data_IF_937835293749
#
_entry.id   IF_937835293749
#
_cell.length_a   1.000
_cell.length_b   1.000
_cell.length_c   1.000
_cell.angle_alpha   90.00
_cell.angle_beta   90.00
_cell.angle_gamma   90.00
#
_symmetry.space_group_name_H-M   'P 1'
#
loop_
_entity.id
_entity.type
_entity.pdbx_description
1 polymer ?
#
# COMPACT_ATOMS: atom_id res chain seq x y z
N UNK A 1 -5.02 -8.03 18.68
CA UNK A 1 -4.33 -9.43 17.52
C UNK A 1 -4.54 -8.46 16.24
N UNK A 2 -3.58 -8.01 15.70
CA UNK A 2 -3.66 -7.44 14.07
C UNK A 2 -4.32 -8.22 12.92
N UNK A 3 -5.17 -8.29 12.01
CA UNK A 3 -5.28 -8.77 10.82
C UNK A 3 -4.02 -10.06 10.48
N UNK A 4 -2.92 -9.09 10.61
CA UNK A 4 -1.71 -10.17 9.88
C UNK A 4 -1.56 -10.73 11.04
N UNK A 5 -1.47 -11.14 12.52
CA UNK A 5 -1.02 -11.85 13.35
C UNK A 5 -1.70 -12.95 13.02
N UNK A 6 -3.68 -13.36 12.73
CA UNK A 6 -4.52 -14.16 12.59
C UNK A 6 -4.15 -15.13 11.90
N UNK A 7 -3.34 -14.46 10.37
CA UNK A 7 -3.34 -15.47 9.31
C UNK A 7 -1.76 -16.34 9.21
N UNK A 8 -0.83 -15.89 10.31
CA UNK A 8 0.27 -16.42 10.68
C UNK A 8 0.16 -17.90 11.21
N UNK A 9 -0.44 -19.03 10.45
CA UNK A 9 -1.04 -20.33 11.11
C UNK A 9 0.37 -21.25 10.48
N UNK A 10 1.18 -21.23 10.27
CA UNK A 10 2.24 -21.97 9.79
C UNK A 10 3.51 -21.87 10.92
N UNK A 11 3.74 -23.14 11.59
CA UNK A 11 5.27 -23.13 12.03
C UNK A 11 6.42 -23.47 10.92
N UNK A 12 7.30 -23.26 11.39
CA UNK A 12 8.36 -23.07 10.44
C UNK A 12 8.85 -24.59 9.67
N UNK A 13 8.46 -25.61 10.51
CA UNK A 13 8.38 -26.92 9.17
C UNK A 13 7.58 -26.89 8.55
N UNK A 14 6.66 -26.54 8.37
CA UNK A 14 5.57 -26.43 7.61
C UNK A 14 6.04 -25.19 6.69
N UNK A 15 6.26 -24.44 6.98
CA UNK A 15 6.64 -23.09 5.75
C UNK A 15 7.93 -23.54 5.23
N UNK A 16 8.86 -24.46 5.76
CA UNK A 16 9.90 -25.00 4.85
C UNK A 16 9.66 -25.99 3.85
N UNK A 17 8.50 -27.01 4.35
CA UNK A 17 7.49 -27.58 3.46
C UNK A 17 7.13 -26.82 2.19
N UNK A 18 6.00 -25.92 2.46
CA UNK A 18 5.94 -25.16 1.58
C UNK A 18 6.45 -24.29 0.67
N UNK A 19 7.57 -24.19 1.38
CA UNK A 19 8.13 -22.72 0.44
C UNK A 19 9.67 -23.32 -0.34
N UNK A 20 9.87 -24.73 0.29
CA UNK A 20 11.07 -25.76 -0.57
C UNK A 20 12.40 -24.95 0.15
N UNK A 21 12.58 -24.34 1.29
CA UNK A 21 13.40 -23.46 2.20
C UNK A 21 14.16 -24.28 2.96
N UNK A 22 14.94 -24.71 3.18
CA UNK A 22 15.49 -25.26 4.65
C UNK A 22 15.32 -24.55 5.82
N UNK A 23 14.68 -24.72 6.62
CA UNK A 23 14.48 -24.11 8.06
C UNK A 23 15.24 -23.57 8.48
N UNK A 24 16.47 -23.78 8.77
CA UNK A 24 17.88 -23.00 8.76
C UNK A 24 18.20 -21.57 8.29
N UNK A 25 17.91 -22.07 6.87
CA UNK A 25 17.76 -21.00 5.91
C UNK A 25 17.15 -19.77 5.99
N UNK A 26 15.80 -20.21 6.55
CA UNK A 26 14.44 -19.33 7.09
C UNK A 26 15.01 -18.27 8.26
N UNK A 27 15.73 -19.42 9.06
CA UNK A 27 16.05 -18.69 10.02
C UNK A 27 17.53 -17.65 10.13
N UNK A 28 18.07 -17.59 9.11
CA UNK A 28 18.87 -16.75 8.22
C UNK A 28 18.62 -15.65 7.68
N UNK A 29 17.47 -15.74 7.17
CA UNK A 29 16.27 -14.54 6.67
C UNK A 29 16.05 -13.69 7.83
N UNK A 30 15.40 -14.70 8.77
CA UNK A 30 14.97 -13.84 9.72
C UNK A 30 16.04 -13.05 10.37
N UNK A 31 17.53 -13.51 11.12
CA UNK A 31 18.10 -12.64 11.21
C UNK A 31 19.36 -11.35 10.64
N UNK A 32 18.37 -12.04 9.13
CA UNK A 32 19.27 -10.72 8.81
C UNK A 32 17.74 -9.68 8.14
N UNK A 33 17.11 -9.68 9.39
CA UNK A 33 15.62 -8.80 8.93
C UNK A 33 14.73 -8.95 7.43
N UNK A 34 15.13 -10.12 6.56
CA UNK A 34 14.29 -9.81 5.57
C UNK A 34 12.64 -10.50 5.74
N UNK A 35 12.45 -11.12 7.22
CA UNK A 35 11.18 -11.92 7.15
C UNK A 35 10.66 -11.25 8.63
N UNK A 36 9.75 -11.36 9.10
CA UNK A 36 9.48 -10.99 10.60
C UNK A 36 8.47 -11.97 10.38
N UNK A 37 8.82 -13.26 11.24
CA UNK A 37 7.45 -14.42 11.72
C UNK A 37 6.93 -13.66 12.89
N UNK A 38 5.37 -13.48 12.88
CA UNK A 38 4.61 -13.56 14.12
C UNK A 38 4.98 -14.66 15.16
N UNK A 39 5.30 -14.38 16.76
CA UNK A 39 5.52 -15.16 17.79
C UNK A 39 4.75 -15.54 18.88
N UNK A 40 4.52 -16.46 19.12
CA UNK A 40 3.15 -16.86 19.92
C UNK A 40 3.54 -16.17 21.45
N UNK A 41 2.73 -16.31 22.57
CA UNK A 41 3.16 -16.13 23.86
C UNK A 41 4.75 -17.03 24.18
N UNK A 42 4.67 -17.65 23.92
CA UNK A 42 5.66 -19.02 23.85
C UNK A 42 6.74 -18.52 23.58
N UNK A 43 7.09 -17.52 22.67
CA UNK A 43 8.28 -17.43 21.50
C UNK A 43 8.25 -18.35 20.13
N UNK A 44 6.86 -19.38 19.98
CA UNK A 44 7.19 -20.05 18.99
C UNK A 44 7.27 -19.20 17.81
N UNK A 45 7.94 -19.15 16.51
CA UNK A 45 7.26 -18.67 15.08
C UNK A 45 6.42 -19.01 14.81
N UNK A 46 5.50 -17.95 14.17
CA UNK A 46 4.28 -18.71 13.24
C UNK A 46 4.78 -17.39 12.00
N UNK A 47 4.12 -18.45 10.71
CA UNK A 47 4.18 -17.86 9.58
C UNK A 47 2.99 -17.40 8.78
N UNK A 48 2.83 -16.71 8.22
CA UNK A 48 1.89 -16.46 7.07
C UNK A 48 1.78 -17.01 5.48
N UNK A 49 0.50 -17.01 4.69
CA UNK A 49 1.15 -17.45 3.47
C UNK A 49 1.78 -16.24 2.50
N UNK A 50 1.58 -15.12 3.10
CA UNK A 50 2.35 -13.64 2.17
C UNK A 50 4.11 -14.21 2.74
N UNK A 51 4.39 -14.66 3.89
CA UNK A 51 5.60 -14.86 4.43
C UNK A 51 6.26 -16.19 3.63
N UNK A 52 5.48 -17.01 3.51
CA UNK A 52 5.82 -17.67 2.37
C UNK A 52 6.47 -18.08 1.22
N UNK A 53 5.47 -16.68 0.93
CA UNK A 53 5.33 -16.53 -0.63
C UNK A 53 6.63 -15.12 -0.52
N UNK A 54 6.76 -14.77 0.71
CA UNK A 54 8.06 -13.80 0.29
C UNK A 54 9.37 -14.54 0.38
N UNK A 55 9.78 -15.60 1.41
CA UNK A 55 10.66 -16.49 1.17
C UNK A 55 11.03 -16.90 0.20
N UNK A 56 9.67 -17.67 -1.08
CA UNK A 56 10.08 -18.08 -2.17
C UNK A 56 11.01 -17.37 -3.10
N UNK A 57 9.94 -15.65 -3.31
CA UNK A 57 10.23 -14.83 -3.75
C UNK A 57 12.01 -14.12 -3.24
N UNK A 58 12.26 -14.10 -1.68
CA UNK A 58 13.81 -13.86 -1.10
C UNK A 58 15.21 -14.80 -2.04
N UNK A 59 14.32 -16.35 -2.13
CA UNK A 59 14.98 -17.49 -2.48
C UNK A 59 15.48 -17.06 -4.06
N UNK A 60 14.68 -16.60 -4.86
CA UNK A 60 14.48 -16.76 -6.12
C UNK A 60 15.88 -15.77 -6.43
N UNK A 61 15.70 -14.64 -5.77
CA UNK A 61 16.61 -13.50 -5.88
C UNK A 61 18.05 -13.88 -5.43
N UNK A 62 18.01 -14.22 -4.74
CA UNK A 62 19.15 -14.98 -4.26
C UNK A 62 19.93 -16.13 -5.05
N UNK A 63 19.28 -17.02 -5.53
CA UNK A 63 19.76 -17.91 -6.42
C UNK A 63 20.20 -16.85 -8.00
N UNK A 64 19.44 -16.16 -8.36
CA UNK A 64 20.03 -14.97 -9.42
C UNK A 64 21.12 -13.93 -8.93
N UNK A 65 21.99 -14.77 -7.74
CA UNK A 65 23.15 -13.81 -7.39
C UNK A 65 23.03 -12.67 -6.77
N UNK A 66 21.90 -12.37 -5.95
CA UNK A 66 22.09 -11.18 -5.32
C UNK A 66 21.87 -11.24 -3.91
N UNK A 67 23.06 -10.81 -3.00
CA UNK A 67 23.08 -11.14 -1.55
C UNK A 67 22.27 -10.66 -0.65
N UNK A 68 21.90 -11.03 0.54
CA UNK A 68 21.11 -10.84 0.90
C UNK A 68 20.98 -9.32 1.97
N UNK A 69 21.97 -8.48 1.37
CA UNK A 69 22.27 -7.30 2.17
C UNK A 69 21.07 -6.36 0.83
N UNK A 70 21.84 -7.14 -0.07
CA UNK A 70 20.96 -6.34 -1.66
C UNK A 70 19.33 -6.60 -1.56
N UNK A 71 19.34 -8.00 -1.34
CA UNK A 71 17.32 -8.25 -0.89
C UNK A 71 16.69 -7.56 0.05
N UNK A 72 17.65 -7.35 0.70
CA UNK A 72 17.12 -6.38 2.04
C UNK A 72 16.84 -4.85 1.34
N UNK A 73 17.54 -4.20 0.79
CA UNK A 73 17.71 -2.76 -0.34
C UNK A 73 16.38 -3.26 -0.64
N UNK A 74 16.18 -4.17 -2.09
CA UNK A 74 15.43 -3.84 -2.78
C UNK A 74 14.05 -4.33 -2.16
N UNK A 75 13.80 -4.66 -0.87
CA UNK A 75 12.46 -4.60 -0.03
C UNK A 75 12.42 -3.34 0.69
N UNK A 76 13.10 -2.75 0.85
CA UNK A 76 13.24 -0.97 1.13
C UNK A 76 12.66 -0.18 0.38
N UNK A 77 13.27 -0.51 -0.88
CA UNK A 77 12.78 0.27 -2.19
C UNK A 77 11.48 -0.29 -2.52
N UNK A 78 11.41 -1.22 -2.61
CA UNK A 78 9.77 -1.71 -2.78
C UNK A 78 8.25 -0.96 -1.86
N UNK A 79 9.14 -0.83 -0.58
CA UNK A 79 8.14 -0.79 0.30
C UNK A 79 7.87 0.81 0.11
N UNK A 80 9.24 1.70 0.14
CA UNK A 80 9.62 2.72 -0.53
C UNK A 80 8.16 3.39 -2.06
N UNK A 81 8.43 2.96 -2.82
CA UNK A 81 7.85 2.43 -4.07
C UNK A 81 6.22 2.82 -3.24
N UNK A 82 5.54 1.90 -2.74
CA UNK A 82 4.72 1.55 -2.33
C UNK A 82 3.57 2.43 -1.61
N UNK A 83 4.48 3.34 -0.74
CA UNK A 83 4.03 4.32 0.05
C UNK A 83 4.27 5.80 -0.66
N UNK A 84 4.68 5.44 -1.80
CA UNK A 84 4.76 6.75 -3.13
C UNK A 84 3.72 6.81 -3.67
N UNK A 85 3.29 5.40 -4.12
CA UNK A 85 2.17 5.26 -5.21
C UNK A 85 0.76 5.45 -3.97
N UNK A 86 1.18 5.04 -3.04
CA UNK A 86 -0.26 5.53 -2.29
C UNK A 86 -0.07 7.07 -1.89
N UNK A 87 0.81 7.73 -1.58
CA UNK A 87 0.73 9.39 -1.57
C UNK A 87 0.36 10.16 -3.24
N UNK A 88 0.57 9.57 -4.28
CA UNK A 88 0.20 9.38 -5.50
C UNK A 88 -1.18 9.49 -5.90
N UNK A 89 -1.82 8.08 -5.21
CA UNK A 89 -3.40 8.10 -5.16
C UNK A 89 -3.56 9.29 -4.53
N UNK A 90 -3.63 9.51 -3.16
CA UNK A 90 -4.25 10.58 -2.30
C UNK A 90 -4.23 11.81 -2.59
N UNK A 91 -3.25 12.17 -3.43
CA UNK A 91 -3.13 13.35 -4.16
C UNK A 91 -3.83 13.87 -5.40
N UNK A 92 -4.17 12.59 -6.27
CA UNK A 92 -4.82 12.57 -7.25
C UNK A 92 -6.68 12.51 -6.93
N UNK A 93 -6.79 11.85 -5.89
CA UNK A 93 -8.25 12.10 -5.18
C UNK A 93 -8.13 13.62 -4.42
N UNK A 94 -7.34 13.69 -3.85
CA UNK A 94 -7.45 15.21 -3.45
C UNK A 94 -7.97 16.50 -4.95
N UNK A 95 -7.09 16.50 -5.58
CA UNK A 95 -6.89 16.86 -6.97
C UNK A 95 -8.46 17.15 -8.23
N UNK A 96 -8.78 15.97 -8.26
CA UNK A 96 -10.19 15.55 -8.73
C UNK A 96 -11.11 15.84 -7.52
N UNK A 97 -11.49 16.03 -5.85
CA UNK A 97 -12.03 16.75 -5.11
C UNK A 97 -12.16 17.92 -5.40
N UNK A 98 -10.60 18.65 -5.56
CA UNK A 98 -10.78 20.06 -5.79
C UNK A 98 -11.10 21.13 -7.22
N UNK A 99 -10.78 19.80 -8.76
CA UNK A 99 -11.47 19.98 -9.36
C UNK A 99 -13.12 20.01 -9.64
N UNK A 100 -13.57 19.27 -8.78
CA UNK A 100 -15.09 18.93 -8.45
C UNK A 100 -15.45 20.29 -8.06
N UNK A 101 -15.11 20.75 -6.66
CA UNK A 101 -15.50 21.95 -5.86
C UNK A 101 -15.36 23.43 -6.72
N UNK A 102 -13.68 23.31 -7.46
CA UNK A 102 -13.81 24.61 -8.10
C UNK A 102 -15.06 24.62 -9.20
N UNK A 103 -15.23 23.52 -9.89
CA UNK A 103 -16.51 23.75 -11.28
C UNK A 103 -17.93 23.94 -10.66
N UNK A 104 -18.14 23.01 -9.65
CA UNK A 104 -19.08 23.68 -8.60
C UNK A 104 -19.49 25.20 -8.38
N UNK A 105 -18.66 25.65 -8.13
CA UNK A 105 -18.45 27.22 -7.72
C UNK A 105 -18.24 28.05 -8.72
N UNK A 106 -17.84 27.69 -9.41
CA UNK A 106 -17.94 28.31 -10.73
C UNK A 106 -19.32 28.16 -11.63
N UNK A 107 -19.91 27.49 -11.40
CA UNK A 107 -21.36 27.20 -12.05
C UNK A 107 -22.31 27.66 -10.95
N UNK A 108 -22.05 28.05 -9.60
CA UNK A 108 -22.81 28.61 -8.88
C UNK A 108 -22.73 29.94 -9.33
N UNK A 109 -21.57 30.62 -9.24
CA UNK A 109 -20.98 31.94 -9.77
C UNK A 109 -22.08 32.43 -10.77
N UNK A 110 -21.61 31.48 -12.03
CA UNK A 110 -21.86 31.81 -13.64
C UNK A 110 -23.91 31.65 -13.26
N UNK A 111 -24.62 30.93 -12.72
CA UNK A 111 -25.84 30.93 -12.48
C UNK A 111 -26.60 32.28 -12.13
N UNK A 112 -25.69 32.92 -10.62
CA UNK A 112 -25.86 34.06 -9.77
C UNK A 112 -25.70 35.11 -10.81
N UNK A 113 -24.83 35.12 -11.82
CA UNK A 113 -25.09 36.34 -13.04
C UNK A 113 -25.85 36.11 -13.62
N UNK A 114 -26.05 35.09 -14.38
CA UNK A 114 -27.58 34.75 -14.93
C UNK A 114 -28.78 35.42 -14.30
N UNK A 115 -28.99 35.24 -13.32
CA UNK A 115 -30.43 35.33 -12.41
C UNK A 115 -30.31 37.25 -12.24
N UNK A 116 -28.86 38.02 -11.98
CA UNK A 116 -29.05 39.60 -12.37
C UNK A 116 -29.10 39.96 -13.32
N UNK A 117 -28.12 39.33 -14.00
CA UNK A 117 -29.22 40.11 -15.82
C UNK A 117 -30.13 39.98 -16.22
N UNK A 118 -30.93 38.86 -16.12
CA UNK A 118 -32.31 38.57 -15.88
C UNK A 118 -33.03 39.53 -15.15
N UNK A 119 -32.88 40.21 -13.67
CA UNK A 119 -33.32 41.03 -13.29
C UNK A 119 -33.25 42.12 -13.61
N UNK A 120 -32.08 42.65 -13.97
CA UNK A 120 -31.92 44.02 -14.69
C UNK A 120 -32.46 43.96 -16.18
N UNK A 121 -32.71 42.83 -16.58
CA UNK A 121 -33.68 42.88 -18.10
C UNK A 121 -34.74 42.93 -17.88
N UNK A 122 -35.49 42.57 -16.81
CA UNK A 122 -37.14 42.59 -16.26
C UNK A 122 -37.17 44.06 -16.04
N UNK A 123 -36.09 44.96 -15.07
CA UNK A 123 -36.21 46.39 -14.86
C UNK A 123 -36.34 46.92 -16.04
N UNK A 124 -35.77 47.03 -17.33
CA UNK A 124 -35.26 47.84 -18.31
C UNK A 124 -36.78 47.51 -19.22
N UNK A 125 -37.22 46.78 -19.19
CA UNK A 125 -38.78 45.97 -19.96
C UNK A 125 -39.95 46.88 -19.44
N UNK A 126 -39.55 47.25 -17.46
CA UNK A 126 -40.79 47.90 -17.30
C UNK A 126 -40.81 49.48 -17.13
N UNK A 127 -39.87 50.02 -18.23
CA UNK A 127 -39.69 51.09 -17.99
C UNK A 127 -40.99 51.61 -19.18
#
# INVERSE_FOLDING_TARGET
MSNEDSKAIYFISVASTLSGIHQQTIRTYEMKGLIKPYRTGGGTRRYSQEDIDKLIQIQNLSQRGINLDGIKIIYEMKDKIEELQNKILMLENEISNQKIDSKNKEQEIHQSYKNEIVKKSDKSIRR
#
